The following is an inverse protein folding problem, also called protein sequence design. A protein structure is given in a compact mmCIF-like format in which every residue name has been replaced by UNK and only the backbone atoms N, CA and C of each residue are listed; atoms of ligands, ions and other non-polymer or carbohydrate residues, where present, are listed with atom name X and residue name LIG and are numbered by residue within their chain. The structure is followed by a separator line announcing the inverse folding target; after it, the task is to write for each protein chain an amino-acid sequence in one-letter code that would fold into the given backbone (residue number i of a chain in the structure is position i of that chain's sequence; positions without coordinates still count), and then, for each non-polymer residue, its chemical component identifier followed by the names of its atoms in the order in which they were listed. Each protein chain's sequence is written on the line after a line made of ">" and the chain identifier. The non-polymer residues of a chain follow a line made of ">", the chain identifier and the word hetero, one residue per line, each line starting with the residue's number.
data_IF_638876912317
#
_entry.id   IF_638876912317
#
_cell.length_a   1.000
_cell.length_b   1.000
_cell.length_c   1.000
_cell.angle_alpha   90.00
_cell.angle_beta   90.00
_cell.angle_gamma   90.00
#
_symmetry.space_group_name_H-M   'P 1'
#
loop_
_entity.id
_entity.type
_entity.pdbx_description
1 polymer ?
#
# COMPACT_ATOMS: atom_id res chain seq x y z
N UNK A 1 12.80 3.69 8.69
CA UNK A 1 12.81 2.49 7.60
C UNK A 1 11.23 3.02 6.81
N UNK A 2 11.09 2.51 5.71
CA UNK A 2 10.25 2.99 4.41
C UNK A 2 9.36 1.66 4.14
N UNK A 3 8.02 1.65 4.36
CA UNK A 3 7.60 0.27 4.02
C UNK A 3 6.48 0.87 2.71
N UNK A 4 6.49 -0.04 1.59
CA UNK A 4 6.38 0.28 0.42
C UNK A 4 5.72 -0.84 -0.17
N UNK A 5 4.21 -0.43 -0.63
CA UNK A 5 3.80 -1.71 -1.26
C UNK A 5 3.49 -1.50 -2.21
N UNK A 6 3.65 -2.22 -3.53
CA UNK A 6 3.24 -1.61 -5.08
C UNK A 6 1.70 -2.43 -5.58
N UNK A 7 0.97 -2.16 -6.13
CA UNK A 7 -0.27 -2.57 -6.28
C UNK A 7 -0.21 -2.47 -7.97
N UNK A 8 -0.86 -3.57 -8.29
CA UNK A 8 -1.33 -3.59 -9.96
C UNK A 8 -2.99 -3.80 -9.27
N UNK A 9 -2.99 -2.49 -10.05
CA UNK A 9 -4.93 -2.23 -10.35
C UNK A 9 -5.34 -2.59 -11.92
N UNK A 10 -6.29 -3.28 -12.12
CA UNK A 10 -6.73 -3.61 -13.67
C UNK A 10 -7.68 -2.32 -13.90
N UNK A 11 -7.33 -2.55 -15.02
CA UNK A 11 -8.18 -0.99 -15.51
C UNK A 11 -8.98 -0.76 -14.44
N UNK A 12 -10.49 -1.82 -15.44
CA UNK A 12 -11.70 -1.21 -14.84
C UNK A 12 -12.15 -1.30 -13.10
N UNK A 13 -10.91 -1.38 -12.21
CA UNK A 13 -11.17 -1.34 -10.67
C UNK A 13 -10.18 0.19 -10.33
N UNK A 14 -9.31 0.50 -11.20
CA UNK A 14 -8.45 1.71 -11.08
C UNK A 14 -8.85 2.77 -9.75
N UNK A 15 -10.18 3.32 -10.69
CA UNK A 15 -11.19 4.61 -10.11
C UNK A 15 -11.25 4.17 -7.96
N UNK A 16 -12.15 3.05 -8.42
CA UNK A 16 -12.68 2.38 -6.91
C UNK A 16 -11.45 2.49 -6.34
N UNK A 17 -10.41 1.62 -6.43
CA UNK A 17 -8.89 1.39 -6.16
C UNK A 17 -8.94 2.80 -5.05
N UNK A 18 -8.52 3.53 -6.21
CA UNK A 18 -8.05 4.79 -6.09
C UNK A 18 -8.89 5.24 -4.72
N UNK A 19 -9.97 5.59 -5.09
CA UNK A 19 -11.02 5.96 -3.72
C UNK A 19 -10.82 5.34 -2.58
N UNK A 20 -10.55 4.03 -2.16
CA UNK A 20 -10.66 3.25 -1.11
C UNK A 20 -9.57 3.80 -0.67
N UNK A 21 -8.53 3.60 -1.41
CA UNK A 21 -7.19 3.75 -0.85
C UNK A 21 -7.36 5.21 -0.29
N UNK A 22 -8.12 6.24 -0.87
CA UNK A 22 -7.83 7.61 -0.30
C UNK A 22 -9.06 7.87 1.39
N UNK A 23 -9.76 7.23 1.32
CA UNK A 23 -11.00 7.16 1.48
C UNK A 23 -11.09 5.82 3.19
N UNK A 24 -10.21 4.96 2.92
CA UNK A 24 -10.38 4.28 3.84
C UNK A 24 -8.91 3.49 4.30
N UNK A 25 -8.16 3.41 3.41
CA UNK A 25 -6.97 2.34 3.61
C UNK A 25 -5.78 3.02 4.63
N UNK A 26 -5.51 4.61 3.56
CA UNK A 26 -4.40 5.23 4.28
C UNK A 26 -5.22 5.80 5.76
N UNK A 27 -6.13 6.58 5.76
CA UNK A 27 -6.84 6.97 6.86
C UNK A 27 -6.46 5.48 8.37
N UNK A 28 -7.03 4.39 7.98
CA UNK A 28 -6.94 3.20 8.56
C UNK A 28 -6.10 3.24 9.24
N UNK A 29 -4.40 3.11 7.84
CA UNK A 29 -3.19 2.41 8.16
C UNK A 29 -2.16 3.38 9.13
N UNK A 30 -2.75 4.68 9.16
CA UNK A 30 -2.29 5.94 9.99
C UNK A 30 -2.56 6.65 10.66
N UNK A 31 -3.75 5.79 11.42
CA UNK A 31 -4.54 6.32 12.47
C UNK A 31 -3.66 6.18 14.48
N UNK A 32 -3.09 5.67 14.34
CA UNK A 32 -2.49 4.95 15.30
C UNK A 32 -0.92 5.59 15.69
N UNK A 33 -0.81 6.59 14.47
CA UNK A 33 0.68 6.95 14.28
C UNK A 33 1.79 6.17 14.14
N UNK A 34 1.93 4.88 13.86
CA UNK A 34 3.05 3.57 13.93
C UNK A 34 3.27 3.72 12.40
N UNK A 35 2.44 3.75 11.67
CA UNK A 35 2.64 4.73 10.16
C UNK A 35 2.91 6.23 9.73
N UNK A 36 3.63 6.84 9.31
CA UNK A 36 2.89 7.94 8.49
C UNK A 36 3.90 8.00 7.59
N UNK A 37 3.50 9.90 7.11
CA UNK A 37 3.83 10.32 5.75
C UNK A 37 3.76 8.85 4.64
N UNK A 38 1.92 9.39 4.19
CA UNK A 38 1.94 8.01 3.68
C UNK A 38 2.46 9.00 1.61
N UNK A 39 2.83 8.62 0.80
CA UNK A 39 3.25 8.54 -0.62
C UNK A 39 2.19 7.94 -1.45
N UNK A 40 1.97 8.51 -2.78
CA UNK A 40 1.17 7.10 -3.48
C UNK A 40 1.35 8.03 -4.48
N UNK A 41 2.46 6.68 -5.50
CA UNK A 41 2.93 7.58 -6.64
C UNK A 41 2.25 6.70 -7.91
N UNK A 42 2.16 7.03 -9.09
CA UNK A 42 2.03 6.06 -9.73
C UNK A 42 3.41 5.40 -10.61
N UNK A 43 3.50 4.60 -11.04
CA UNK A 43 4.82 3.92 -11.65
C UNK A 43 4.55 3.55 -13.00
N UNK A 44 5.17 5.16 -13.76
CA UNK A 44 5.49 5.47 -15.36
C UNK A 44 6.22 4.51 -15.87
N UNK A 45 6.72 3.70 -16.12
CA UNK A 45 7.73 2.89 -16.96
C UNK A 45 7.42 1.29 -17.02
N UNK A 46 6.19 1.12 -16.27
CA UNK A 46 5.49 -0.04 -16.16
C UNK A 46 4.60 -0.21 -17.55
N UNK A 47 5.02 -1.80 -17.60
CA UNK A 47 4.49 -1.97 -19.69
C UNK A 47 3.28 -2.90 -19.42
N UNK A 48 1.89 -2.20 -18.67
CA UNK A 48 1.19 -2.92 -18.27
C UNK A 48 0.14 -2.35 -19.01
N UNK A 49 -0.25 -3.24 -20.04
CA UNK A 49 -1.30 -2.56 -20.90
C UNK A 49 -2.68 -2.60 -20.29
N UNK A 50 -3.14 -3.58 -19.45
CA UNK A 50 -3.95 -4.26 -18.47
C UNK A 50 -4.80 -3.45 -17.26
N UNK A 51 -3.98 -2.29 -17.57
CA UNK A 51 -3.64 -2.05 -15.48
C UNK A 51 -3.22 -0.81 -15.54
N UNK A 52 -2.62 -0.86 -13.88
CA UNK A 52 -1.85 1.06 -13.63
C UNK A 52 -0.98 0.19 -12.58
N UNK A 53 0.49 0.17 -12.35
CA UNK A 53 1.01 0.10 -11.11
C UNK A 53 0.95 1.57 -9.80
N UNK A 54 0.54 1.20 -9.17
CA UNK A 54 1.47 2.26 -8.00
C UNK A 54 1.75 1.71 -6.77
N UNK A 55 2.97 2.72 -6.18
CA UNK A 55 3.35 2.88 -5.33
C UNK A 55 2.87 3.00 -4.33
N UNK A 56 2.71 3.01 -2.87
CA UNK A 56 2.00 3.20 -1.63
C UNK A 56 3.45 2.94 -0.69
N UNK A 57 3.99 4.43 -0.45
CA UNK A 57 5.08 4.12 0.96
C UNK A 57 4.65 5.21 2.17
N UNK A 58 4.58 4.49 3.04
CA UNK A 58 4.85 4.65 4.56
C UNK A 58 6.17 4.86 5.01
N UNK A 59 6.46 5.86 6.77
CA UNK A 59 7.43 5.55 7.11
C UNK A 59 7.13 4.94 8.30
N UNK A 60 7.90 3.85 9.13
CA UNK A 60 7.54 3.74 10.19
C UNK A 60 8.72 3.82 10.92
N UNK A 61 8.92 3.76 12.44
CA UNK A 61 10.70 3.78 12.95
C UNK A 61 11.38 2.79 13.19
N UNK A 62 10.93 1.37 13.16
CA UNK A 62 11.65 0.28 12.99
C UNK A 62 10.57 -1.00 12.15
N UNK A 63 11.58 -2.17 12.73
CA UNK A 63 10.90 -3.41 11.88
C UNK A 63 9.73 -3.60 12.72
N UNK A 64 10.26 -4.24 14.01
CA UNK A 64 8.99 -4.75 14.95
C UNK A 64 7.86 -3.55 15.41
N UNK A 65 8.07 -2.17 14.95
CA UNK A 65 6.96 -1.55 15.24
C UNK A 65 5.85 -1.76 14.01
N UNK A 66 6.60 -2.12 12.75
CA UNK A 66 5.92 -2.38 11.27
C UNK A 66 5.23 -3.56 11.70
N UNK A 67 6.10 -4.36 12.27
CA UNK A 67 5.29 -6.02 12.52
C UNK A 67 4.32 -6.05 13.26
N UNK A 68 4.18 -5.34 14.21
CA UNK A 68 3.27 -5.05 14.88
C UNK A 68 2.01 -4.44 14.54
N UNK A 69 1.99 -3.53 13.62
CA UNK A 69 1.15 -2.96 12.66
C UNK A 69 0.45 -3.66 12.00
N UNK A 70 1.31 -4.48 11.27
CA UNK A 70 0.58 -5.82 10.30
C UNK A 70 0.32 -6.18 10.45
N UNK A 71 0.31 -7.21 11.71
CA UNK A 71 -0.14 -7.98 12.93
C UNK A 71 -1.54 -7.42 13.18
N UNK A 72 -2.05 -6.31 13.34
CA UNK A 72 -3.01 -5.78 14.13
C UNK A 72 -4.03 -5.18 13.19
N UNK A 73 -3.42 -4.18 12.29
CA UNK A 73 -3.89 -3.60 11.32
C UNK A 73 -4.10 -4.05 9.89
N UNK A 74 -2.75 -4.18 9.25
CA UNK A 74 -2.37 -4.29 7.54
C UNK A 74 -3.12 -5.69 7.52
N UNK A 75 -2.91 -7.10 8.20
CA UNK A 75 -3.69 -8.37 7.91
C UNK A 75 -5.08 -8.02 7.52
N UNK A 76 -5.78 -6.90 7.80
CA UNK A 76 -7.37 -6.63 7.97
C UNK A 76 -7.56 -6.08 6.40
N UNK A 77 -6.67 -5.45 6.13
CA UNK A 77 -6.57 -4.28 5.30
C UNK A 77 -6.39 -5.26 4.25
N UNK A 78 -5.19 -6.09 3.87
CA UNK A 78 -5.03 -7.18 2.66
C UNK A 78 -6.42 -8.04 2.82
N UNK A 79 -7.09 -8.47 3.80
CA UNK A 79 -8.09 -9.00 3.48
C UNK A 79 -9.00 -8.22 3.09
N UNK A 80 -9.70 -7.22 3.49
CA UNK A 80 -10.56 -6.26 3.05
C UNK A 80 -10.44 -6.11 1.39
N UNK A 81 -9.36 -5.77 0.96
CA UNK A 81 -8.72 -5.74 -0.26
C UNK A 81 -9.28 -6.86 -1.03
N UNK A 82 -8.89 -8.12 -0.99
CA UNK A 82 -9.28 -9.31 -1.27
C UNK A 82 -10.46 -9.56 -1.81
N UNK A 83 -11.57 -9.42 -0.79
CA UNK A 83 -13.03 -8.73 -0.46
C UNK A 83 -13.57 -8.20 -1.43
N UNK A 84 -13.31 -6.87 -1.99
CA UNK A 84 -13.93 -5.71 -2.68
C UNK A 84 -13.30 -5.66 -3.94
N UNK A 85 -11.76 -6.18 -4.29
CA UNK A 85 -11.36 -6.26 -5.79
C UNK A 85 -10.81 -7.69 -5.97
N UNK A 86 -10.75 -8.59 -5.77
CA UNK A 86 -10.74 -9.49 -5.98
C UNK A 86 -9.31 -9.91 -6.91
N UNK A 87 -9.13 -10.41 -7.85
CA UNK A 87 -8.20 -10.40 -8.77
C UNK A 87 -7.86 -8.97 -9.23
N UNK A 88 -8.36 -8.41 -9.42
CA UNK A 88 -8.90 -7.28 -9.70
C UNK A 88 -7.71 -6.25 -9.62
N UNK A 89 -6.93 -6.54 -8.28
CA UNK A 89 -5.78 -5.73 -7.44
C UNK A 89 -5.04 -6.52 -7.07
N UNK A 90 -3.55 -6.75 -6.66
CA UNK A 90 -3.04 -7.32 -6.82
C UNK A 90 -1.46 -6.68 -5.97
N UNK A 91 -1.10 -6.75 -4.83
CA UNK A 91 0.07 -6.21 -4.48
C UNK A 91 1.14 -7.24 -3.62
N UNK A 92 2.22 -6.65 -3.61
CA UNK A 92 3.51 -7.20 -2.92
C UNK A 92 4.16 -5.76 -2.65
N UNK A 93 4.50 -6.15 -0.86
CA UNK A 93 5.28 -5.28 0.03
C UNK A 93 6.97 -5.17 0.12
N UNK A 94 7.70 -4.43 0.09
CA UNK A 94 9.13 -4.31 -0.04
C UNK A 94 9.61 -3.42 1.32
N UNK A 95 10.35 -4.15 2.01
CA UNK A 95 10.80 -3.06 3.55
C UNK A 95 12.00 -2.47 3.04
N UNK A 96 12.66 -0.81 2.96
CA UNK A 96 13.39 -0.31 2.65
C UNK A 96 14.03 0.28 3.68
N UNK A 97 15.43 0.23 3.84
CA UNK A 97 16.01 0.61 5.15
C UNK A 97 16.84 1.73 4.43
N UNK A 98 16.89 3.31 4.81
CA UNK A 98 17.41 4.50 4.36
C UNK A 98 19.62 4.04 4.66
N UNK A 99 19.94 4.29 4.12
CA UNK A 99 21.71 4.07 3.77
C UNK A 99 22.33 5.32 3.80
N UNK A 100 22.92 5.72 4.66
CA UNK A 100 23.61 6.99 4.30
C UNK A 100 24.64 7.13 3.29
N UNK A 101 24.92 8.20 2.46
CA UNK A 101 25.64 8.63 1.61
C UNK A 101 27.34 9.25 2.06
#
# INVERSE_FOLDING_TARGET
>A
IVYNTTFHAHNDAVERFLEWLRAEYIPRATVDGRLSEPRLTLVLNAEESDGRNYSLQFRASDVDTLRAWYEEVGDDLVEEMAKRFGHQVAGFSTLLEEVDL
#
